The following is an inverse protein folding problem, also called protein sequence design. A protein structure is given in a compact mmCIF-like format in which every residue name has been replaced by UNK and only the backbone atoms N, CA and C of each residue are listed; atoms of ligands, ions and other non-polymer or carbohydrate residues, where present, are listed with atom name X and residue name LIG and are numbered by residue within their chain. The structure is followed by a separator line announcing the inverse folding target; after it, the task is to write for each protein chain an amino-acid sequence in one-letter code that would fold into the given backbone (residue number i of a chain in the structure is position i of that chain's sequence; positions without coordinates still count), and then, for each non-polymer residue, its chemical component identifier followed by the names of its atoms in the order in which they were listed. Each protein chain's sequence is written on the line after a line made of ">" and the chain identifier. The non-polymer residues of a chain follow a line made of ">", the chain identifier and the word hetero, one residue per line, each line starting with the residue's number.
data_IF_610875059147
#
_entry.id   IF_610875059147
#
_cell.length_a   1.000
_cell.length_b   1.000
_cell.length_c   1.000
_cell.angle_alpha   90.00
_cell.angle_beta   90.00
_cell.angle_gamma   90.00
#
_symmetry.space_group_name_H-M   'P 1'
#
loop_
_entity.id
_entity.type
_entity.pdbx_description
1 polymer ?
#
# COMPACT_ATOMS: atom_id res chain seq x y z
N UNK A 1 8.82 -27.70 -9.50
CA UNK A 1 7.48 -28.21 -10.50
C UNK A 1 6.06 -27.74 -10.23
N UNK A 2 5.44 -27.54 -10.77
CA UNK A 2 4.51 -26.30 -10.98
C UNK A 2 3.34 -27.10 -10.96
N UNK A 3 2.38 -26.91 -10.00
CA UNK A 3 0.90 -27.45 -9.33
C UNK A 3 0.07 -26.97 -10.68
N UNK A 4 -1.01 -27.64 -10.76
CA UNK A 4 -2.05 -27.36 -11.65
C UNK A 4 -2.59 -26.24 -10.89
N UNK A 5 -3.17 -25.10 -11.86
CA UNK A 5 -4.33 -24.27 -10.69
C UNK A 5 -5.10 -25.09 -10.46
N UNK A 6 -6.17 -26.10 -10.76
CA UNK A 6 -7.43 -27.15 -10.53
C UNK A 6 -7.13 -27.08 -9.37
N UNK A 7 -5.98 -27.72 -9.11
CA UNK A 7 -5.11 -28.83 -8.13
C UNK A 7 -4.85 -27.69 -6.77
N UNK A 8 -4.12 -26.74 -7.29
CA UNK A 8 -3.87 -25.51 -6.24
C UNK A 8 -5.21 -25.03 -5.37
N UNK A 9 -6.25 -25.04 -5.84
CA UNK A 9 -7.73 -24.56 -5.65
C UNK A 9 -8.43 -25.84 -5.12
N UNK A 10 -7.77 -26.78 -5.07
CA UNK A 10 -8.97 -27.79 -4.67
C UNK A 10 -7.81 -27.96 -3.16
N UNK A 11 -6.77 -27.76 -2.70
CA UNK A 11 -5.89 -27.42 -1.69
C UNK A 11 -6.50 -26.73 -0.91
N UNK A 12 -6.85 -25.35 -1.14
CA UNK A 12 -6.87 -24.16 -0.92
C UNK A 12 -8.09 -24.19 -0.11
N UNK A 13 -9.36 -24.83 -1.06
CA UNK A 13 -10.42 -25.53 -0.63
C UNK A 13 -11.01 -26.16 0.48
N UNK A 14 -9.99 -27.49 0.57
CA UNK A 14 -9.85 -28.16 1.84
C UNK A 14 -9.39 -27.16 2.98
N UNK A 15 -8.45 -26.70 3.15
CA UNK A 15 -7.77 -25.92 4.07
C UNK A 15 -9.00 -25.21 4.81
N UNK A 16 -9.45 -24.66 3.82
CA UNK A 16 -10.47 -23.65 3.88
C UNK A 16 -12.03 -24.64 4.77
N UNK A 17 -12.10 -25.53 4.16
CA UNK A 17 -13.18 -26.23 4.99
C UNK A 17 -13.04 -26.53 6.58
N UNK A 18 -11.45 -27.45 6.35
CA UNK A 18 -10.57 -27.60 7.40
C UNK A 18 -11.19 -26.58 8.70
N UNK A 19 -10.69 -25.19 8.60
CA UNK A 19 -10.65 -24.15 9.31
C UNK A 19 -11.99 -24.04 9.30
N UNK A 20 -12.99 -23.95 9.44
CA UNK A 20 -14.74 -24.11 9.74
C UNK A 20 -15.15 -23.18 10.01
N UNK A 21 -14.76 -21.88 9.09
CA UNK A 21 -15.12 -20.29 9.61
C UNK A 21 -15.90 -20.13 8.22
N UNK A 22 -16.05 -20.36 6.82
CA UNK A 22 -16.67 -20.25 5.66
C UNK A 22 -16.78 -20.64 4.80
N UNK A 23 -17.52 -21.36 3.75
CA UNK A 23 -17.79 -21.93 2.43
C UNK A 23 -16.78 -21.19 1.39
N UNK A 24 -15.79 -21.63 0.86
CA UNK A 24 -14.86 -21.67 -0.05
C UNK A 24 -15.20 -20.61 -0.73
N UNK A 25 -14.71 -19.28 -1.47
CA UNK A 25 -15.23 -18.21 -2.54
C UNK A 25 -15.94 -17.72 -1.92
N UNK A 26 -17.11 -17.27 -0.72
CA UNK A 26 -17.69 -16.67 0.01
C UNK A 26 -17.11 -15.20 0.36
N UNK A 27 -17.32 -13.80 0.38
CA UNK A 27 -17.03 -12.50 0.83
C UNK A 27 -18.08 -12.53 1.71
N UNK A 28 -17.84 -12.28 3.01
CA UNK A 28 -19.00 -11.83 3.63
C UNK A 28 -20.07 -10.57 3.67
N UNK A 29 -20.82 -10.39 3.33
CA UNK A 29 -21.72 -9.25 3.20
C UNK A 29 -21.02 -8.00 4.29
N UNK A 30 -20.58 -7.77 5.66
CA UNK A 30 -19.91 -7.40 6.13
C UNK A 30 -18.46 -6.54 5.78
N UNK A 31 -17.63 -7.56 4.98
CA UNK A 31 -16.89 -7.00 4.24
C UNK A 31 -17.21 -5.34 3.70
N UNK A 32 -18.11 -5.77 2.42
CA UNK A 32 -18.72 -4.78 1.59
C UNK A 32 -19.39 -3.84 2.78
N UNK A 33 -19.96 -4.13 3.43
CA UNK A 33 -20.92 -2.67 4.22
C UNK A 33 -19.98 -1.88 5.41
N UNK A 34 -19.30 -2.91 5.64
CA UNK A 34 -18.00 -2.15 6.85
C UNK A 34 -16.91 -1.15 5.59
N UNK A 35 -16.97 -1.44 4.10
CA UNK A 35 -15.98 -0.95 3.90
C UNK A 35 -16.53 0.71 2.94
N UNK A 36 -15.97 1.99 2.60
CA UNK A 36 -16.34 2.32 1.77
C UNK A 36 -15.03 2.60 0.78
N UNK A 37 -15.24 3.17 -0.65
CA UNK A 37 -14.19 3.71 -1.61
C UNK A 37 -14.65 5.64 -1.38
N UNK A 38 -13.51 5.94 -1.25
CA UNK A 38 -13.27 7.29 -1.21
C UNK A 38 -12.32 7.91 -2.38
N UNK A 39 -12.78 9.19 -2.75
CA UNK A 39 -11.89 10.25 -3.36
C UNK A 39 -11.39 10.89 -2.20
N UNK A 40 -10.02 11.34 -2.33
CA UNK A 40 -8.92 11.95 -1.40
C UNK A 40 -8.79 13.72 -2.41
N UNK A 41 -8.78 14.72 -2.10
CA UNK A 41 -8.11 15.54 -2.48
C UNK A 41 -7.13 16.39 -1.54
N UNK A 42 -6.11 16.20 -1.67
CA UNK A 42 -5.13 16.72 -0.89
C UNK A 42 -4.58 17.90 -1.37
N UNK A 43 -3.48 18.88 -0.28
CA UNK A 43 -3.21 19.82 -0.68
C UNK A 43 -2.38 20.30 -1.70
N UNK A 44 -1.98 21.08 -1.96
CA UNK A 44 -0.76 21.42 -3.24
C UNK A 44 0.33 21.04 -2.46
N UNK A 45 1.39 20.45 -3.15
CA UNK A 45 2.41 20.43 -2.55
C UNK A 45 3.37 19.11 -3.51
N UNK A 46 4.31 18.71 -2.76
CA UNK A 46 4.84 17.57 -3.54
C UNK A 46 5.21 16.37 -3.06
N UNK A 47 5.32 15.10 -3.68
CA UNK A 47 5.24 13.50 -3.35
C UNK A 47 6.96 13.39 -3.90
N UNK A 48 7.29 12.65 -2.52
CA UNK A 48 8.46 11.94 -2.57
C UNK A 48 8.11 10.75 -3.67
N UNK A 49 9.33 10.28 -4.61
CA UNK A 49 8.78 8.94 -5.51
C UNK A 49 9.93 8.53 -4.62
N UNK A 50 9.75 7.33 -3.54
CA UNK A 50 10.67 6.84 -2.97
C UNK A 50 11.53 5.91 -3.97
N UNK A 51 10.67 5.24 -5.00
CA UNK A 51 11.10 4.34 -5.85
C UNK A 51 11.99 4.87 -7.05
N UNK A 52 11.76 6.70 -7.10
CA UNK A 52 12.97 6.55 -7.70
C UNK A 52 14.57 6.77 -7.81
N UNK A 53 15.43 6.57 -8.86
CA UNK A 53 17.19 5.92 -8.29
C UNK A 53 17.88 7.05 -7.70
N UNK A 54 17.31 8.24 -7.71
CA UNK A 54 18.09 9.55 -7.31
C UNK A 54 17.40 9.68 -6.02
N UNK A 55 15.97 9.14 -5.20
CA UNK A 55 15.60 8.96 -4.23
C UNK A 55 16.34 8.02 -3.77
N UNK A 56 16.91 6.85 -3.89
CA UNK A 56 17.54 5.69 -3.33
C UNK A 56 19.27 6.35 -3.47
N UNK A 57 19.19 6.73 -4.08
CA UNK A 57 20.99 6.97 -3.91
C UNK A 57 20.79 8.46 -3.10
N UNK A 58 20.00 9.18 -2.59
CA UNK A 58 20.24 10.14 -1.76
C UNK A 58 19.93 9.82 -0.33
N UNK A 59 18.56 8.89 -0.26
CA UNK A 59 19.18 8.32 0.71
C UNK A 59 19.95 7.27 1.25
N UNK A 60 20.68 6.61 0.18
CA UNK A 60 22.30 6.29 0.93
C UNK A 60 23.14 7.30 1.54
N UNK A 61 23.28 8.41 0.76
CA UNK A 61 24.47 9.42 0.89
C UNK A 61 23.83 10.41 2.10
N UNK A 62 22.82 10.93 2.26
CA UNK A 62 22.80 11.10 3.47
C UNK A 62 21.94 10.48 4.93
N UNK A 63 21.92 8.71 4.78
CA UNK A 63 21.91 8.37 5.93
C UNK A 63 23.30 6.99 5.46
N UNK A 64 24.73 7.42 6.37
CA UNK A 64 25.50 6.90 7.02
C UNK A 64 25.08 5.56 8.06
N UNK A 65 23.84 5.69 8.35
CA UNK A 65 23.86 4.65 9.02
C UNK A 65 23.27 3.64 9.19
N UNK A 66 22.94 2.79 9.61
CA UNK A 66 22.37 0.93 9.66
C UNK A 66 20.91 1.46 9.73
N UNK A 67 20.39 0.78 8.63
CA UNK A 67 18.80 0.65 8.47
C UNK A 67 17.95 -0.41 9.23
N UNK A 68 17.00 -0.11 10.14
CA UNK A 68 16.49 -1.06 11.39
C UNK A 68 15.64 -1.61 10.33
N UNK A 69 15.52 -3.29 10.13
CA UNK A 69 14.71 -4.29 9.30
C UNK A 69 14.46 -5.69 10.98
N UNK A 70 13.09 -5.97 10.63
CA UNK A 70 12.73 -7.19 10.94
C UNK A 70 13.83 -8.06 12.43
N UNK A 71 14.63 -8.20 10.95
CA UNK A 71 15.48 -9.53 11.44
C UNK A 71 16.80 -8.61 11.79
N UNK A 72 17.00 -7.52 12.22
CA UNK A 72 18.11 -6.62 12.67
C UNK A 72 18.84 -5.95 12.31
N UNK A 73 19.79 -5.53 11.31
CA UNK A 73 20.23 -4.01 10.63
C UNK A 73 20.74 -4.26 9.12
N UNK A 74 20.47 -3.61 8.08
CA UNK A 74 21.40 -4.14 6.97
C UNK A 74 22.14 -2.66 7.01
N UNK A 75 23.20 -3.30 6.46
CA UNK A 75 24.51 -2.26 6.10
C UNK A 75 24.98 -2.34 4.95
N UNK A 76 24.33 -3.23 4.05
CA UNK A 76 23.73 -2.54 2.31
C UNK A 76 23.16 -1.73 1.54
N UNK A 77 23.39 -1.30 0.92
CA UNK A 77 23.21 0.19 0.40
C UNK A 77 21.54 -0.44 -0.16
N UNK A 78 20.29 0.85 0.52
CA UNK A 78 19.14 0.23 -0.23
C UNK A 78 18.93 0.45 -1.94
N UNK A 79 17.99 -1.05 -1.98
CA UNK A 79 17.53 -0.72 -3.42
C UNK A 79 15.95 -1.36 -3.50
N UNK A 80 15.83 -0.78 -4.79
CA UNK A 80 14.18 -0.94 -4.79
C UNK A 80 13.17 -1.83 -4.25
N UNK A 81 14.32 -3.18 -4.11
CA UNK A 81 13.55 -4.44 -3.41
C UNK A 81 12.71 -4.07 -2.14
N UNK A 82 14.17 -3.61 -1.07
CA UNK A 82 13.69 -2.80 0.10
C UNK A 82 12.68 -2.19 0.10
N UNK A 83 12.36 -1.35 -0.37
CA UNK A 83 11.62 -0.17 -0.69
C UNK A 83 10.23 -0.70 -0.75
N UNK A 84 9.83 -1.80 -2.07
CA UNK A 84 9.13 -2.68 -2.27
C UNK A 84 8.60 -3.99 -1.16
N UNK A 85 9.02 -4.58 -0.29
CA UNK A 85 9.97 -5.57 0.37
C UNK A 85 8.62 -5.66 1.05
N UNK A 86 8.76 -6.34 2.31
CA UNK A 86 7.41 -6.87 2.83
C UNK A 86 7.81 -6.45 4.55
N UNK A 87 9.24 -6.26 4.81
CA UNK A 87 9.49 -5.59 5.94
C UNK A 87 9.18 -4.40 6.84
N UNK A 88 7.94 -4.49 7.03
CA UNK A 88 7.48 -2.99 7.75
C UNK A 88 8.46 -2.45 8.26
N UNK A 89 9.28 -2.84 9.31
CA UNK A 89 10.49 -1.95 10.00
C UNK A 89 11.35 -1.33 9.45
N UNK A 90 11.76 -2.12 7.88
CA UNK A 90 12.21 -0.60 6.78
C UNK A 90 11.55 0.07 6.26
N UNK A 91 10.46 -0.04 5.52
CA UNK A 91 9.77 0.66 5.04
C UNK A 91 9.37 1.98 5.80
N UNK A 92 8.79 1.46 7.01
CA UNK A 92 8.41 2.54 7.95
C UNK A 92 9.77 3.38 8.35
N UNK A 93 11.11 2.74 8.79
CA UNK A 93 11.87 3.89 9.52
C UNK A 93 12.68 4.45 7.76
N UNK A 94 12.79 4.08 6.98
CA UNK A 94 12.85 4.98 5.53
C UNK A 94 11.85 6.12 5.70
N UNK A 95 10.26 6.16 5.36
CA UNK A 95 9.64 6.51 5.41
C UNK A 95 9.31 7.82 6.66
N UNK A 96 9.92 7.25 8.04
CA UNK A 96 9.83 8.42 8.94
C UNK A 96 11.10 9.59 8.50
N UNK A 97 12.34 9.12 8.06
CA UNK A 97 13.39 9.86 8.14
C UNK A 97 13.14 10.36 7.22
N UNK A 98 12.69 10.10 5.89
CA UNK A 98 12.16 11.37 4.88
C UNK A 98 11.15 12.28 5.46
N UNK A 99 10.12 11.75 6.58
CA UNK A 99 9.28 12.60 7.59
C UNK A 99 9.72 13.49 7.94
N UNK A 100 11.19 13.45 8.78
CA UNK A 100 11.62 13.91 9.65
C UNK A 100 12.53 15.42 9.61
N UNK A 101 13.49 14.55 8.28
CA UNK A 101 14.66 15.01 8.41
C UNK A 101 14.88 15.74 6.75
N UNK A 102 13.23 15.89 6.02
CA UNK A 102 13.55 16.04 4.76
C UNK A 102 12.77 17.63 4.50
N UNK A 103 13.57 18.86 4.05
CA UNK A 103 13.49 19.71 3.71
C UNK A 103 13.49 19.93 1.88
N UNK A 104 12.42 20.54 1.54
CA UNK A 104 12.47 20.74 -0.01
C UNK A 104 13.29 21.95 -0.56
N UNK A 105 13.81 21.85 -1.47
CA UNK A 105 14.85 23.38 -2.12
C UNK A 105 13.71 24.58 -2.17
N UNK A 106 12.51 24.13 -2.05
CA UNK A 106 11.69 25.70 -1.96
C UNK A 106 11.25 25.94 -0.44
N UNK A 107 11.71 25.39 0.71
CA UNK A 107 11.62 25.27 2.16
C UNK A 107 10.58 24.99 2.44
N UNK A 108 9.42 23.90 1.91
CA UNK A 108 8.24 23.20 2.01
C UNK A 108 8.59 21.93 2.68
N UNK A 109 7.74 21.22 3.20
CA UNK A 109 7.75 19.62 3.40
C UNK A 109 7.11 18.94 2.83
N UNK A 110 7.67 18.03 2.34
CA UNK A 110 6.87 17.15 1.70
C UNK A 110 5.54 16.70 2.26
N UNK A 111 4.41 16.30 1.04
CA UNK A 111 3.35 15.76 1.35
C UNK A 111 3.30 14.52 2.43
N UNK A 112 4.15 13.88 1.48
CA UNK A 112 4.77 12.48 1.40
C UNK A 112 5.19 11.77 0.64
N UNK A 113 4.98 10.59 0.43
CA UNK A 113 5.74 9.65 -0.65
C UNK A 113 4.95 9.01 -1.72
N UNK A 114 4.91 8.57 -2.87
CA UNK A 114 4.36 7.94 -3.56
C UNK A 114 5.48 7.03 -4.18
N UNK A 115 4.95 5.47 -4.26
CA UNK A 115 5.76 4.21 -4.97
C UNK A 115 4.85 3.19 -5.23
N UNK A 116 5.63 2.47 -6.31
CA UNK A 116 4.53 1.45 -6.83
C UNK A 116 4.42 0.19 -6.48
N UNK A 117 3.05 -0.26 -6.63
CA UNK A 117 2.29 -1.05 -5.84
C UNK A 117 3.57 -2.47 -6.66
N UNK A 118 3.71 -3.14 -5.25
CA UNK A 118 4.56 -4.56 -5.59
C UNK A 118 3.76 -5.87 -6.07
N UNK A 119 2.43 -5.74 -6.06
CA UNK A 119 0.94 -6.72 -6.52
C UNK A 119 1.18 -6.29 -7.89
N UNK A 120 1.85 -5.75 -8.54
CA UNK A 120 1.71 -5.52 -9.99
C UNK A 120 0.69 -4.02 -10.53
N UNK A 121 0.78 -4.19 -11.93
CA UNK A 121 -0.61 -3.09 -12.27
C UNK A 121 -1.83 -3.50 -13.52
N UNK A 122 -2.56 -3.17 -13.06
CA UNK A 122 -3.63 -3.63 -14.25
C UNK A 122 -3.70 -2.96 -15.65
N UNK A 123 -3.91 -3.29 -16.51
CA UNK A 123 -3.60 -3.22 -17.56
C UNK A 123 -4.32 -1.28 -17.55
N UNK A 124 -4.13 -0.72 -18.28
CA UNK A 124 -4.03 0.80 -17.98
C UNK A 124 -4.30 1.84 -17.34
N UNK A 125 -3.76 1.39 -15.99
CA UNK A 125 -3.59 1.90 -14.38
C UNK A 125 -2.07 2.15 -14.25
N UNK A 126 -1.98 2.86 -13.62
CA UNK A 126 -0.37 3.53 -12.99
C UNK A 126 -0.07 2.60 -11.78
N UNK A 127 -0.66 2.25 -11.17
CA UNK A 127 -0.68 1.25 -9.94
C UNK A 127 0.54 2.02 -8.77
N UNK A 128 -0.02 2.99 -9.21
CA UNK A 128 0.81 4.23 -8.28
C UNK A 128 0.25 3.95 -6.77
N UNK A 129 0.98 3.99 -5.46
CA UNK A 129 0.49 4.07 -4.26
C UNK A 129 0.94 5.21 -3.65
N UNK A 130 0.15 5.85 -2.52
CA UNK A 130 0.68 6.86 -2.23
C UNK A 130 0.61 6.91 -0.68
N UNK A 131 1.38 7.66 0.44
CA UNK A 131 1.49 7.72 2.06
C UNK A 131 1.32 9.41 2.32
N UNK A 132 0.29 9.76 2.76
CA UNK A 132 0.32 10.77 3.19
C UNK A 132 0.93 11.40 4.45
N UNK A 133 1.46 12.15 4.85
CA UNK A 133 1.59 12.61 6.43
C UNK A 133 0.29 13.58 7.35
N UNK A 134 -0.45 13.20 7.88
CA UNK A 134 -1.17 13.98 8.54
C UNK A 134 -0.49 14.86 9.54
N UNK A 135 0.30 15.85 8.86
CA UNK A 135 1.07 16.77 10.04
C UNK A 135 0.26 17.49 11.00
N UNK A 136 -1.06 18.21 10.06
CA UNK A 136 -1.91 18.94 10.67
C UNK A 136 -2.59 18.37 12.00
N UNK A 137 -2.74 17.06 11.80
CA UNK A 137 -3.33 16.17 12.58
C UNK A 137 -2.31 15.91 14.24
N UNK A 138 -1.37 15.55 13.46
CA UNK A 138 0.04 15.20 14.79
C UNK A 138 0.14 16.65 15.30
N UNK A 139 0.03 17.73 14.95
CA UNK A 139 0.23 18.87 15.83
C UNK A 139 -1.30 19.32 16.51
N UNK A 140 -2.20 18.70 16.25
CA UNK A 140 -3.80 18.76 16.92
C UNK A 140 -4.46 20.09 16.12
N UNK A 141 -4.33 20.24 14.74
CA UNK A 141 -5.21 20.89 13.67
C UNK A 141 -6.02 20.09 13.10
N UNK A 142 -6.54 20.67 12.09
CA UNK A 142 -7.80 20.36 11.15
C UNK A 142 -6.70 19.71 10.04
N UNK A 143 -6.87 18.66 9.34
CA UNK A 143 -6.86 18.46 8.29
C UNK A 143 -7.12 19.49 7.15
N UNK A 144 -6.38 19.27 6.21
CA UNK A 144 -6.35 19.77 5.00
C UNK A 144 -6.91 18.83 3.83
N UNK A 145 -6.88 17.43 3.72
CA UNK A 145 -6.98 16.66 3.04
C UNK A 145 -8.77 16.48 3.19
N UNK A 146 -9.10 16.40 1.98
CA UNK A 146 -11.16 16.48 1.76
C UNK A 146 -11.22 14.99 1.25
N UNK A 147 -12.33 14.62 1.71
CA UNK A 147 -13.00 13.29 1.05
C UNK A 147 -14.00 13.84 0.26
N UNK A 148 -13.65 13.86 -0.99
CA UNK A 148 -14.55 14.31 -2.34
C UNK A 148 -15.14 13.40 -2.57
N UNK A 149 -15.55 12.30 -2.24
CA UNK A 149 -16.60 11.26 -2.57
C UNK A 149 -16.34 10.19 -1.55
N UNK A 150 -17.34 9.65 -0.88
CA UNK A 150 -17.41 8.34 -0.01
C UNK A 150 -18.73 7.92 -0.40
N UNK A 151 -18.40 6.19 -1.39
CA UNK A 151 -19.46 5.62 -1.97
C UNK A 151 -18.75 4.00 -1.48
N UNK A 152 -20.36 3.59 -0.99
CA UNK A 152 -19.99 2.09 -0.87
C UNK A 152 -19.52 1.42 -1.89
N UNK A 153 -19.68 0.00 -1.31
CA UNK A 153 -18.63 -0.99 -2.32
C UNK A 153 -20.53 -1.21 -2.48
N UNK A 154 -20.53 -1.81 -3.53
CA UNK A 154 -22.10 -2.03 -4.40
C UNK A 154 -21.84 -3.39 -4.98
N UNK A 155 -22.89 -3.96 -4.92
CA UNK A 155 -22.87 -5.74 -5.41
C UNK A 155 -22.99 -5.19 -7.24
N UNK A 156 -23.08 -4.26 -7.65
CA UNK A 156 -22.97 -4.11 -9.15
C UNK A 156 -21.56 -3.73 -9.54
N UNK A 157 -20.77 -2.90 -8.05
CA UNK A 157 -19.53 -2.23 -8.47
C UNK A 157 -19.07 -3.03 -9.59
N UNK A 158 -18.42 -2.07 -10.75
CA UNK A 158 -17.65 -2.45 -11.85
C UNK A 158 -16.42 -3.40 -11.24
N UNK A 159 -15.52 -2.70 -10.49
CA UNK A 159 -14.41 -3.18 -9.86
C UNK A 159 -14.55 -4.17 -8.74
N UNK A 160 -15.45 -4.56 -8.20
CA UNK A 160 -16.43 -5.36 -7.43
C UNK A 160 -16.52 -6.51 -7.91
N UNK A 161 -17.33 -6.16 -8.93
CA UNK A 161 -17.66 -7.41 -9.79
C UNK A 161 -16.29 -7.85 -10.38
N UNK A 162 -15.08 -6.92 -11.20
CA UNK A 162 -14.14 -7.74 -12.06
C UNK A 162 -13.22 -8.56 -10.35
N UNK A 163 -13.40 -7.88 -9.37
CA UNK A 163 -12.72 -9.14 -8.32
C UNK A 163 -13.34 -9.79 -8.13
N UNK A 164 -14.78 -9.95 -8.08
CA UNK A 164 -15.21 -11.08 -7.73
C UNK A 164 -14.61 -12.51 -8.92
N UNK A 165 -14.66 -12.13 -10.57
CA UNK A 165 -14.34 -12.88 -11.58
C UNK A 165 -12.93 -13.07 -11.36
N UNK A 166 -11.87 -12.16 -11.04
CA UNK A 166 -10.85 -12.38 -11.03
C UNK A 166 -9.98 -13.34 -10.30
N UNK A 167 -10.69 -13.04 -8.63
CA UNK A 167 -10.37 -14.06 -7.52
C UNK A 167 -11.15 -15.11 -7.31
N UNK A 168 -12.39 -15.43 -8.21
CA UNK A 168 -13.31 -16.46 -8.06
C UNK A 168 -14.29 -16.57 -7.12
N UNK A 169 -14.13 -15.38 -6.11
CA UNK A 169 -15.18 -15.24 -5.02
C UNK A 169 -16.72 -14.48 -5.17
N UNK A 170 -17.38 -14.80 -4.26
CA UNK A 170 -18.80 -14.61 -4.36
C UNK A 170 -19.15 -13.66 -3.43
N UNK A 171 -20.43 -12.53 -3.25
CA UNK A 171 -20.83 -12.30 -2.46
C UNK A 171 -22.34 -12.13 -2.41
N UNK A 172 -22.65 -11.84 -1.19
CA UNK A 172 -24.56 -11.99 -0.95
C UNK A 172 -25.03 -10.68 -0.57
#
# INVERSE_FOLDING_TARGET
>A
MGIALDDMWNDIVAEWHEAGNMKASWLPQVFREGRGMYTLRFPEGWWIDVTAIETISALHELFDGTWPTSNGQIEEPLTLAHLTGDDRVLTTAIATELRENITLDDGTLPLGIQFVSKHGVPAGQTGQCWAYWMRSVDSGLDEATEVLVSEGIELNDPDFVAAQEHCKIKSR
#
